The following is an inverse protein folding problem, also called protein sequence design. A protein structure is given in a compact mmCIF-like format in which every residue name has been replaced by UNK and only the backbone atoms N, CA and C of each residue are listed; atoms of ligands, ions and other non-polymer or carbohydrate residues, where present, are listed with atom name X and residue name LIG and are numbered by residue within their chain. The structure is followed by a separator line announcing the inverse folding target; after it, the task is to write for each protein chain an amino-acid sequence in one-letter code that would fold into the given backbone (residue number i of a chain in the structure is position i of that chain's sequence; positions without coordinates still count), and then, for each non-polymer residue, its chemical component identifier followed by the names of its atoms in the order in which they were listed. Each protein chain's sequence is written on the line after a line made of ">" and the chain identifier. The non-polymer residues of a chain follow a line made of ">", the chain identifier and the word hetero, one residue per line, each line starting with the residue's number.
data_IF_587238287597
#
_entry.id   IF_587238287597
#
_cell.length_a   1.000
_cell.length_b   1.000
_cell.length_c   1.000
_cell.angle_alpha   90.00
_cell.angle_beta   90.00
_cell.angle_gamma   90.00
#
_symmetry.space_group_name_H-M   'P 1'
#
loop_
_entity.id
_entity.type
_entity.pdbx_description
1 polymer ?
#
# COMPACT_ATOMS: atom_id res chain seq x y z
N UNK A 1 -3.60 -17.91 24.35
CA UNK A 1 -3.40 -16.60 25.18
C UNK A 1 -2.85 -16.09 23.60
N UNK A 2 -2.16 -16.60 22.43
CA UNK A 2 -1.85 -15.92 21.14
C UNK A 2 -3.39 -15.52 20.44
N UNK A 3 -4.15 -16.11 20.08
CA UNK A 3 -5.56 -16.05 19.66
C UNK A 3 -6.21 -14.73 20.09
N UNK A 4 -6.20 -14.22 21.76
CA UNK A 4 -6.78 -13.21 22.54
C UNK A 4 -5.83 -12.23 22.37
N UNK A 5 -4.33 -12.20 22.30
CA UNK A 5 -3.38 -11.16 21.72
C UNK A 5 -3.72 -10.47 20.60
N UNK A 6 -4.00 -11.55 19.02
CA UNK A 6 -4.21 -11.11 17.76
C UNK A 6 -5.67 -10.72 18.06
N UNK A 7 -6.71 -11.23 18.15
CA UNK A 7 -8.26 -10.63 18.79
C UNK A 7 -8.38 -9.31 18.98
N UNK A 8 -7.11 -8.77 20.21
CA UNK A 8 -7.36 -7.74 20.61
C UNK A 8 -6.47 -6.63 19.57
N UNK A 9 -5.63 -6.73 19.27
CA UNK A 9 -4.80 -6.15 18.43
C UNK A 9 -5.66 -5.55 17.03
N UNK A 10 -6.07 -6.58 16.81
CA UNK A 10 -7.09 -6.35 15.27
C UNK A 10 -8.27 -5.09 15.71
N UNK A 11 -9.25 -5.52 17.20
CA UNK A 11 -9.82 -4.27 17.33
C UNK A 11 -9.29 -3.12 18.06
N UNK A 12 -8.21 -2.90 18.35
CA UNK A 12 -7.03 -1.54 18.45
C UNK A 12 -7.16 -1.10 16.82
N UNK A 13 -6.90 -1.97 15.71
CA UNK A 13 -6.27 -1.52 14.20
C UNK A 13 -7.82 -1.10 13.93
N UNK A 14 -8.99 -1.97 14.10
CA UNK A 14 -10.33 -1.54 13.57
C UNK A 14 -10.95 -0.02 14.27
N UNK A 15 -10.58 0.07 15.23
CA UNK A 15 -10.84 1.31 16.09
C UNK A 15 -10.03 2.63 15.59
N UNK A 16 -8.84 2.86 15.52
CA UNK A 16 -7.87 3.18 15.10
C UNK A 16 -8.00 4.15 13.66
N UNK A 17 -8.74 2.89 12.86
CA UNK A 17 -8.50 2.93 11.40
C UNK A 17 -10.27 3.19 10.99
N UNK A 18 -11.23 3.23 11.99
CA UNK A 18 -12.65 2.67 11.11
C UNK A 18 -12.58 1.58 10.49
N UNK A 19 -11.98 1.00 9.89
CA UNK A 19 -11.67 -0.19 9.07
C UNK A 19 -12.56 -1.04 9.79
N UNK A 20 -12.93 -2.09 8.54
CA UNK A 20 -13.51 -3.64 8.80
C UNK A 20 -12.42 -4.38 8.65
N UNK A 21 -11.92 -5.10 9.48
CA UNK A 21 -11.33 -6.13 9.41
C UNK A 21 -11.74 -7.54 9.71
N UNK A 22 -12.83 -7.96 9.38
CA UNK A 22 -13.55 -9.04 8.95
C UNK A 22 -12.55 -10.31 8.55
N UNK A 23 -12.20 -9.90 7.84
CA UNK A 23 -10.91 -11.21 7.17
C UNK A 23 -10.17 -11.55 7.69
N UNK A 24 -9.52 -10.66 8.67
CA UNK A 24 -8.24 -11.11 9.55
C UNK A 24 -9.20 -11.80 10.78
N UNK A 25 -10.45 -11.35 11.34
CA UNK A 25 -11.06 -12.43 12.61
C UNK A 25 -11.31 -13.96 11.70
N UNK A 26 -11.44 -13.99 10.36
CA UNK A 26 -11.61 -15.34 9.81
C UNK A 26 -10.30 -16.17 9.48
N UNK A 27 -9.44 -15.71 9.48
CA UNK A 27 -7.96 -15.56 9.26
C UNK A 27 -7.42 -16.57 10.59
N UNK A 28 -8.04 -15.64 11.71
CA UNK A 28 -7.82 -15.91 13.60
C UNK A 28 -8.46 -17.22 13.97
N UNK A 29 -9.85 -17.25 13.30
CA UNK A 29 -10.53 -18.23 13.42
C UNK A 29 -10.14 -19.66 12.93
N UNK A 30 -9.59 -19.39 12.00
CA UNK A 30 -8.99 -20.69 11.32
C UNK A 30 -7.74 -20.87 11.50
N UNK A 31 -6.56 -20.41 11.87
CA UNK A 31 -5.53 -20.55 12.24
C UNK A 31 -5.13 -19.25 12.72
N UNK A 32 -4.58 -18.98 13.81
CA UNK A 32 -4.14 -17.96 15.14
C UNK A 32 -2.39 -18.04 14.43
N UNK A 33 -1.95 -19.03 14.11
CA UNK A 33 -0.48 -19.40 13.43
C UNK A 33 -0.20 -18.68 12.22
N UNK A 34 -0.99 -18.71 11.32
CA UNK A 34 -1.40 -18.37 9.70
C UNK A 34 -1.53 -16.76 10.15
N UNK A 35 -2.11 -16.32 10.46
CA UNK A 35 -2.21 -14.67 10.94
C UNK A 35 -0.76 -13.90 11.72
N UNK A 36 -0.61 -14.70 12.43
CA UNK A 36 0.73 -14.10 12.78
C UNK A 36 1.72 -14.04 11.86
N UNK A 37 1.85 -15.08 11.11
CA UNK A 37 3.17 -15.19 9.92
C UNK A 37 2.77 -14.15 9.24
N UNK A 38 1.61 -14.00 8.26
CA UNK A 38 0.99 -12.61 7.46
C UNK A 38 1.04 -11.53 8.20
N UNK A 39 0.91 -10.97 9.44
CA UNK A 39 1.54 -10.24 9.54
C UNK A 39 2.33 -9.14 9.68
N UNK A 40 3.47 -10.50 10.23
CA UNK A 40 4.87 -10.16 10.01
C UNK A 40 5.29 -10.02 8.52
N UNK A 41 4.97 -10.63 7.88
CA UNK A 41 5.21 -10.60 6.50
C UNK A 41 4.69 -9.47 5.78
N UNK A 42 3.61 -8.69 6.65
CA UNK A 42 3.25 -7.19 5.95
C UNK A 42 3.95 -6.23 6.82
N UNK A 43 4.65 -6.50 7.46
CA UNK A 43 5.63 -5.62 8.39
C UNK A 43 7.00 -5.54 7.54
N UNK A 44 7.18 -6.47 6.31
CA UNK A 44 8.85 -6.46 5.80
C UNK A 44 9.33 -5.18 5.83
N UNK A 45 8.87 -4.07 5.43
CA UNK A 45 9.50 -2.83 4.65
C UNK A 45 9.74 -1.92 5.64
N UNK A 46 11.42 -1.13 5.43
CA UNK A 46 11.35 -0.23 6.56
C UNK A 46 11.22 1.08 5.47
N UNK A 47 10.01 1.33 6.18
CA UNK A 47 9.30 2.66 5.73
C UNK A 47 10.56 3.86 6.24
N UNK A 48 11.77 4.06 6.76
CA UNK A 48 12.52 5.10 7.13
C UNK A 48 13.44 5.09 6.12
N UNK A 49 13.83 4.66 5.46
CA UNK A 49 14.74 4.51 4.48
C UNK A 49 14.47 5.10 3.27
N UNK A 50 13.19 5.78 2.96
CA UNK A 50 12.98 6.23 1.64
C UNK A 50 11.99 7.74 2.03
N UNK A 51 11.85 8.80 2.09
CA UNK A 51 10.92 9.99 2.10
C UNK A 51 9.42 9.02 2.36
N UNK A 52 8.26 9.41 3.60
CA UNK A 52 6.90 9.03 3.54
C UNK A 52 6.20 8.80 2.12
N UNK A 53 6.46 10.01 1.43
CA UNK A 53 5.58 10.16 0.13
C UNK A 53 5.75 9.23 -0.84
N UNK A 54 7.41 8.77 -1.02
CA UNK A 54 7.76 7.53 -2.10
C UNK A 54 7.66 6.29 -1.22
N UNK A 55 7.48 5.79 -0.30
CA UNK A 55 6.74 4.78 0.44
C UNK A 55 5.07 4.79 0.33
N UNK A 56 4.56 5.86 0.33
CA UNK A 56 3.06 5.96 0.16
C UNK A 56 2.54 5.75 -1.43
N UNK A 57 3.51 6.34 -1.80
CA UNK A 57 3.59 6.39 -3.98
C UNK A 57 3.52 4.58 -4.24
N UNK A 58 4.47 4.26 -3.38
CA UNK A 58 4.92 2.67 -3.70
C UNK A 58 3.58 1.29 -3.07
N UNK A 59 3.33 1.67 -1.82
CA UNK A 59 2.07 1.16 -1.90
C UNK A 59 0.70 1.44 -2.34
N UNK A 60 0.38 2.49 -2.78
CA UNK A 60 -0.83 2.79 -3.47
C UNK A 60 -0.93 2.38 -4.64
N UNK A 61 0.23 2.32 -5.61
CA UNK A 61 0.38 1.23 -6.74
C UNK A 61 -0.29 -0.12 -6.64
N UNK A 62 0.30 -0.33 -5.24
CA UNK A 62 0.31 -2.17 -5.29
C UNK A 62 -1.47 -2.42 -4.95
N UNK A 63 -1.77 -1.44 -4.01
CA UNK A 63 -3.07 -1.56 -3.60
C UNK A 63 -4.07 -0.80 -4.62
N UNK A 64 -4.03 0.26 -5.50
CA UNK A 64 -4.67 0.21 -6.94
C UNK A 64 -4.66 -0.81 -7.74
N UNK A 65 -3.62 -1.14 -7.95
CA UNK A 65 -3.23 -2.72 -9.22
C UNK A 65 -4.47 -3.63 -8.78
N UNK A 66 -4.12 -4.11 -7.72
CA UNK A 66 -5.29 -4.96 -6.98
C UNK A 66 -6.74 -4.77 -7.20
N UNK A 67 -6.84 -3.35 -7.45
CA UNK A 67 -8.40 -3.27 -7.41
C UNK A 67 -9.01 -3.29 -5.99
N UNK A 68 -8.89 -2.61 -4.85
CA UNK A 68 -9.07 -3.08 -3.54
C UNK A 68 -9.53 -1.76 -3.15
N UNK A 69 -10.63 -1.40 -2.73
CA UNK A 69 -10.88 0.00 -2.00
C UNK A 69 -10.52 0.40 -0.64
N UNK A 70 -11.13 -0.80 -0.39
CA UNK A 70 -10.50 -0.35 1.12
C UNK A 70 -9.37 -0.65 1.61
N UNK A 71 -8.37 -1.73 0.52
CA UNK A 71 -6.85 -1.53 0.74
C UNK A 71 -6.31 0.29 0.69
N UNK A 72 -6.48 0.17 -0.75
CA UNK A 72 -6.17 1.75 -0.99
C UNK A 72 -6.74 2.59 0.06
N UNK A 73 -7.89 2.91 0.28
CA UNK A 73 -8.01 3.39 1.93
C UNK A 73 -7.24 3.83 2.94
N UNK A 74 -7.10 2.40 3.47
CA UNK A 74 -6.54 1.85 4.63
C UNK A 74 -5.05 2.81 4.46
N UNK A 75 -4.43 2.76 3.21
CA UNK A 75 -2.96 3.04 2.79
C UNK A 75 -2.65 4.25 3.08
N UNK A 76 -4.36 5.32 2.06
CA UNK A 76 -4.17 6.79 2.64
C UNK A 76 -3.82 7.24 3.94
N UNK A 77 -4.77 6.61 4.67
CA UNK A 77 -5.42 7.15 6.04
C UNK A 77 -3.89 6.67 6.91
N UNK A 78 -3.13 5.72 6.53
CA UNK A 78 -1.56 5.43 7.11
C UNK A 78 -0.92 6.35 7.11
N UNK A 79 -0.58 6.83 5.19
CA UNK A 79 0.11 7.71 5.08
C UNK A 79 -0.30 9.23 5.38
N UNK A 80 -1.41 9.60 5.51
CA UNK A 80 -1.84 11.07 6.17
C UNK A 80 -1.16 10.84 7.61
N UNK A 81 -1.87 10.01 8.28
CA UNK A 81 -0.81 9.77 9.64
C UNK A 81 0.68 9.87 10.17
N UNK A 82 0.66 9.27 9.23
CA UNK A 82 2.80 9.69 8.85
C UNK A 82 3.21 10.68 8.41
N UNK A 83 2.18 11.62 8.02
CA UNK A 83 2.48 12.79 7.93
C UNK A 83 2.77 13.42 6.12
N UNK A 84 2.38 12.73 5.56
CA UNK A 84 1.99 12.57 3.77
C UNK A 84 0.77 14.14 3.52
N UNK A 85 1.31 14.86 2.77
CA UNK A 85 0.29 15.37 2.76
C UNK A 85 -1.08 15.38 1.84
N UNK A 86 -2.19 15.91 1.91
CA UNK A 86 -3.68 15.31 1.67
C UNK A 86 -3.67 15.56 0.35
N UNK A 87 -2.81 16.78 -0.31
CA UNK A 87 -2.70 17.29 -1.58
C UNK A 87 -1.69 16.05 -2.21
N UNK A 88 -0.76 15.67 -1.72
CA UNK A 88 0.15 14.37 -2.55
C UNK A 88 -0.70 13.08 -2.26
N UNK A 89 -1.18 12.88 -1.62
CA UNK A 89 -2.12 11.27 -1.34
C UNK A 89 -3.12 11.50 -2.41
N UNK A 90 -3.91 12.74 -3.04
CA UNK A 90 -5.07 12.51 -4.14
C UNK A 90 -4.16 12.81 -5.32
N UNK A 91 -3.03 13.26 -5.08
CA UNK A 91 -2.20 13.30 -7.00
C UNK A 91 -2.01 12.21 -7.00
N UNK A 92 -1.33 11.50 -5.92
CA UNK A 92 -0.86 9.84 -6.29
C UNK A 92 -1.92 9.05 -6.48
N UNK A 93 -3.12 9.31 -6.15
CA UNK A 93 -4.57 8.59 -6.59
C UNK A 93 -5.05 8.59 -7.61
N UNK A 94 -5.00 9.65 -7.95
CA UNK A 94 -5.52 10.50 -9.23
C UNK A 94 -4.26 9.93 -10.46
N UNK A 95 -3.01 9.55 -10.30
CA UNK A 95 -1.92 9.36 -11.27
C UNK A 95 -1.71 10.97 -11.77
N UNK A 96 -1.85 11.92 -11.43
CA UNK A 96 -1.33 13.31 -11.51
C UNK A 96 0.49 13.10 -11.03
N UNK A 97 1.00 13.05 -11.97
CA UNK A 97 2.96 12.89 -12.00
C UNK A 97 3.16 14.46 -11.44
N UNK A 98 2.76 15.76 -11.84
CA UNK A 98 2.88 16.77 -11.78
C UNK A 98 2.63 17.37 -10.35
N UNK A 99 1.07 16.67 -10.14
CA UNK A 99 0.97 17.65 -8.65
C UNK A 99 1.70 16.81 -7.85
N UNK A 100 2.02 15.33 -7.68
CA UNK A 100 2.21 14.62 -6.51
C UNK A 100 3.94 14.88 -6.08
N UNK A 101 4.65 15.76 -6.35
CA UNK A 101 5.81 15.94 -5.90
C UNK A 101 6.95 14.97 -6.48
N UNK A 102 8.40 15.45 -6.44
CA UNK A 102 9.28 14.35 -7.30
C UNK A 102 9.60 13.09 -6.65
N UNK A 103 9.33 13.05 -5.31
CA UNK A 103 9.69 11.81 -4.58
C UNK A 103 8.25 10.86 -4.63
N UNK A 104 7.50 11.14 -4.89
CA UNK A 104 6.26 10.54 -5.25
C UNK A 104 6.28 9.97 -6.32
N UNK A 105 6.33 10.86 -7.40
CA UNK A 105 6.56 10.82 -8.38
C UNK A 105 7.73 9.81 -9.28
N UNK A 106 8.75 9.77 -8.93
CA UNK A 106 9.57 8.78 -9.21
C UNK A 106 9.27 7.16 -8.26
N UNK A 107 9.01 6.96 -6.73
CA UNK A 107 8.16 5.95 -6.40
C UNK A 107 6.88 5.56 -7.51
N UNK A 108 6.45 6.33 -7.76
CA UNK A 108 5.11 6.09 -8.32
C UNK A 108 5.08 5.48 -9.63
N UNK A 109 6.25 5.90 -11.04
CA UNK A 109 6.73 5.31 -11.62
C UNK A 109 7.55 4.20 -12.29
N UNK A 110 8.24 4.08 -10.96
CA UNK A 110 8.99 3.29 -10.57
C UNK A 110 8.41 1.97 -10.19
N UNK A 111 7.18 1.92 -9.39
CA UNK A 111 6.36 1.01 -8.60
C UNK A 111 5.60 0.64 -9.86
N UNK A 112 5.09 1.32 -11.21
CA UNK A 112 3.94 0.73 -12.22
C UNK A 112 4.80 0.03 -12.98
N UNK A 113 6.18 0.46 -13.49
CA UNK A 113 6.88 0.18 -14.15
C UNK A 113 7.10 -1.52 -13.69
N UNK A 114 7.69 -1.66 -12.58
CA UNK A 114 8.31 -3.26 -11.71
C UNK A 114 6.66 -3.71 -11.91
N UNK A 115 5.40 -3.31 -11.80
CA UNK A 115 4.44 -3.87 -11.88
C UNK A 115 4.06 -4.47 -13.46
N UNK A 116 4.39 -3.63 -14.49
CA UNK A 116 3.96 -3.96 -15.43
C UNK A 116 5.28 -4.37 -16.28
N UNK A 117 6.22 -4.89 -15.31
CA UNK A 117 7.54 -5.90 -16.20
C UNK A 117 8.42 -5.19 -17.29
N UNK A 118 8.20 -3.61 -17.16
CA UNK A 118 8.70 -3.23 -18.07
C UNK A 118 10.05 -2.71 -17.83
N UNK A 119 11.28 -3.59 -18.20
CA UNK A 119 12.37 -2.97 -17.36
C UNK A 119 13.08 -2.24 -18.27
N UNK A 120 12.82 -1.53 -19.44
CA UNK A 120 13.18 -0.66 -20.02
C UNK A 120 12.97 0.70 -19.10
N UNK A 121 11.98 1.07 -18.94
CA UNK A 121 11.35 1.98 -18.08
C UNK A 121 12.01 1.93 -16.14
N UNK A 122 11.58 0.65 -16.00
CA UNK A 122 12.08 0.35 -14.84
C UNK A 122 13.35 0.33 -14.29
N UNK A 123 14.44 -0.10 -14.90
CA UNK A 123 16.41 -0.12 -14.93
C UNK A 123 16.14 1.72 -14.97
N UNK A 124 16.29 2.56 -15.41
CA UNK A 124 16.82 3.66 -15.12
C UNK A 124 15.69 4.15 -14.01
N UNK A 125 14.95 4.32 -13.85
CA UNK A 125 14.31 4.88 -12.80
C UNK A 125 14.79 4.12 -11.43
N UNK A 126 14.94 2.72 -11.50
CA UNK A 126 15.98 2.07 -10.48
C UNK A 126 17.58 2.37 -9.83
N UNK A 127 18.16 2.95 -10.66
CA UNK A 127 19.10 4.15 -10.93
C UNK A 127 19.16 5.37 -10.29
N UNK A 128 18.08 5.92 -10.52
CA UNK A 128 17.86 7.21 -10.02
C UNK A 128 17.32 7.24 -8.38
N UNK A 129 16.45 5.88 -7.61
CA UNK A 129 16.14 5.45 -6.80
C UNK A 129 17.30 5.19 -6.04
N UNK A 130 18.34 3.94 -6.41
CA UNK A 130 19.42 3.90 -5.42
C UNK A 130 20.27 5.61 -5.71
N UNK A 131 20.57 6.23 -6.62
CA UNK A 131 21.11 7.25 -6.36
C UNK A 131 20.39 8.32 -4.97
N UNK A 132 19.14 8.36 -4.78
CA UNK A 132 18.86 9.78 -4.22
C UNK A 132 18.58 9.14 -2.49
N UNK A 133 18.05 7.36 -2.54
CA UNK A 133 17.65 6.58 -1.30
C UNK A 133 18.60 5.52 -1.08
N UNK A 134 19.90 4.96 -2.01
CA UNK A 134 20.42 3.93 -1.55
C UNK A 134 19.91 2.63 -1.63
N UNK A 135 20.84 1.78 -2.02
CA UNK A 135 19.98 0.17 -1.92
C UNK A 135 18.97 -0.03 -0.61
N UNK A 136 19.22 0.56 0.36
CA UNK A 136 18.01 0.57 1.51
C UNK A 136 16.66 1.15 0.87
N UNK A 137 16.78 2.29 0.28
CA UNK A 137 15.37 2.47 -0.40
C UNK A 137 14.71 2.02 -1.27
N UNK A 138 15.82 1.54 -2.15
CA UNK A 138 15.15 0.49 -3.40
C UNK A 138 14.68 -0.52 -2.80
N UNK A 139 14.92 -1.07 -1.64
CA UNK A 139 14.35 -2.59 -1.26
C UNK A 139 13.24 -2.44 -0.72
N UNK A 140 13.15 -0.93 0.49
CA UNK A 140 12.21 -0.56 1.44
C UNK A 140 10.74 -0.47 -0.03
N UNK A 141 11.44 0.16 -0.86
CA UNK A 141 10.22 0.64 -2.18
C UNK A 141 9.65 -0.60 -2.29
N UNK A 142 10.46 -1.44 -2.73
CA UNK A 142 10.30 -3.30 -3.34
C UNK A 142 9.70 -3.58 -2.29
N UNK A 143 9.87 -4.01 -1.13
CA UNK A 143 9.25 -4.73 -0.31
C UNK A 143 7.64 -3.71 -0.04
N UNK A 144 7.67 -2.40 0.07
CA UNK A 144 6.40 -1.33 0.53
C UNK A 144 5.36 -1.96 -0.72
N UNK A 145 5.57 -2.27 -2.08
CA UNK A 145 5.03 -2.86 -3.50
C UNK A 145 4.77 -3.89 -3.02
N UNK A 146 5.59 -4.80 -2.71
CA UNK A 146 5.21 -6.36 -2.60
C UNK A 146 4.24 -6.46 -1.46
N UNK A 147 4.17 -5.72 -0.40
CA UNK A 147 3.43 -5.74 1.16
C UNK A 147 1.61 -5.50 1.31
N UNK A 148 2.05 -4.47 0.15
CA UNK A 148 1.04 -3.76 -0.11
C UNK A 148 -0.07 -4.70 -1.01
N UNK A 149 0.29 -5.58 -2.02
CA UNK A 149 -0.57 -6.42 -2.88
C UNK A 149 -1.19 -7.68 -2.35
N UNK A 150 -0.42 -7.93 -0.66
CA UNK A 150 -0.96 -9.32 -0.27
C UNK A 150 -2.04 -9.29 0.39
N UNK A 151 -3.19 -7.91 1.13
CA UNK A 151 -3.96 -8.14 1.55
C UNK A 151 -5.51 -7.70 0.50
N UNK A 152 -5.08 -7.42 -0.57
CA UNK A 152 -6.19 -7.29 -1.96
C UNK A 152 -6.17 -8.87 -1.85
N UNK A 153 -5.18 -9.64 -2.23
CA UNK A 153 -5.15 -10.77 -3.18
C UNK A 153 -6.01 -11.86 -2.12
N UNK A 154 -5.53 -11.47 -0.54
CA UNK A 154 -6.50 -12.57 0.40
C UNK A 154 -7.66 -12.30 0.59
N UNK A 155 -7.89 -11.19 0.86
CA UNK A 155 -9.48 -10.62 0.69
C UNK A 155 -10.51 -11.06 -0.35
N UNK A 156 -10.05 -10.74 -1.59
CA UNK A 156 -10.44 -11.56 -3.22
C UNK A 156 -10.55 -12.75 -2.70
N UNK A 157 -9.56 -13.70 -2.21
CA UNK A 157 -9.61 -15.40 -2.02
C UNK A 157 -10.73 -15.62 -1.05
N UNK A 158 -10.89 -15.05 0.31
CA UNK A 158 -11.61 -15.46 1.16
C UNK A 158 -12.79 -14.89 0.82
N UNK A 159 -13.48 -13.78 -0.05
CA UNK A 159 -14.65 -13.63 -0.40
C UNK A 159 -15.27 -11.99 0.82
N UNK A 160 -14.17 -11.23 0.91
CA UNK A 160 -14.14 -9.79 1.60
C UNK A 160 -13.79 -8.87 0.47
N UNK A 161 -13.42 -8.91 -1.07
CA UNK A 161 -12.35 -7.80 -2.27
C UNK A 161 -14.13 -6.87 -2.14
N UNK A 162 -13.49 -5.83 -2.25
CA UNK A 162 -14.24 -4.85 -2.65
C UNK A 162 -13.49 -4.20 -4.24
N UNK A 163 -14.28 -3.86 -5.12
CA UNK A 163 -13.34 -2.94 -6.01
C UNK A 163 -12.96 -1.29 -5.55
N UNK A 164 -12.70 -1.10 -6.03
CA UNK A 164 -12.16 0.45 -5.81
C UNK A 164 -13.01 1.38 -6.26
N UNK A 165 -13.82 2.04 -5.93
CA UNK A 165 -14.39 2.71 -6.30
C UNK A 165 -14.74 4.55 -5.83
N UNK A 166 -13.96 4.39 -4.68
CA UNK A 166 -13.58 6.24 -3.45
C UNK A 166 -12.94 5.46 -2.86
N UNK A 167 -12.44 6.71 -2.67
CA UNK A 167 -10.85 6.55 -1.68
C UNK A 167 -11.28 8.29 -1.44
N UNK A 168 -10.88 8.48 0.08
CA UNK A 168 -11.09 9.68 0.91
C UNK A 168 -9.67 9.94 1.43
N UNK A 169 -9.61 11.44 1.31
CA UNK A 169 -8.40 11.95 1.71
C UNK A 169 -8.56 13.50 2.40
N UNK A 170 -8.68 13.63 3.74
CA UNK A 170 -8.85 14.99 4.76
C UNK A 170 -9.88 14.83 3.86
N UNK A 171 -11.24 14.13 4.43
CA UNK A 171 -12.43 14.37 3.75
C UNK A 171 -13.13 14.72 2.37
N UNK A 172 -12.26 14.94 1.52
CA UNK A 172 -12.15 14.97 0.44
C UNK A 172 -12.28 13.87 -0.11
N UNK A 173 -13.35 13.56 -1.25
CA UNK A 173 -12.66 12.00 -2.47
C UNK A 173 -11.89 12.59 -3.53
N UNK A 174 -11.20 11.59 -3.74
CA UNK A 174 -9.84 11.45 -4.17
C UNK A 174 -10.30 10.80 -5.71
N UNK A 175 -9.90 11.29 -6.63
CA UNK A 175 -10.45 10.49 -8.19
C UNK A 175 -9.15 9.47 -7.53
N UNK A 176 -9.15 8.28 -8.38
CA UNK A 176 -8.36 6.97 -8.43
C UNK A 176 -8.40 6.47 -10.24
N UNK A 177 -6.96 6.42 -10.12
CA UNK A 177 -6.22 5.75 -11.06
C UNK A 177 -6.65 4.46 -11.46
N UNK A 178 -7.47 4.11 -12.52
CA UNK A 178 -7.45 2.70 -12.67
C UNK A 178 -6.38 2.14 -14.11
N UNK A 179 -5.30 1.31 -13.31
CA UNK A 179 -4.31 1.05 -14.17
C UNK A 179 -4.89 -0.51 -13.77
N UNK A 180 -4.88 -1.43 -14.46
CA UNK A 180 -5.14 -3.21 -14.53
C UNK A 180 -3.95 -3.35 -14.32
N UNK A 181 -3.72 -4.42 -13.76
CA UNK A 181 -2.31 -5.00 -13.89
C UNK A 181 -2.10 -5.22 -15.47
N UNK A 182 -1.15 -5.09 -16.26
CA UNK A 182 -1.07 -6.02 -17.37
C UNK A 182 -1.04 -7.11 -17.05
N UNK A 183 -1.45 -7.61 -18.25
CA UNK A 183 -2.39 -8.55 -18.49
C UNK A 183 -1.46 -9.71 -18.71
#
# INVERSE_FOLDING_TARGET
>A
MLKALLARQIGKMERQWGYDASYMRHVLAASPASLLRFGLVSSMADAKAAPAAAIAAAKLVGTLAEDCGPCTQIVADMAAAEGVAPQILRAILAGDEAAMGPDAALAWRFARASLARDMAAADPLRDEVVGRWGEKGLVALSLALTSSRMYPTLKYALGYGKACSRVVVDGVAAPVAHAPLAA
#
